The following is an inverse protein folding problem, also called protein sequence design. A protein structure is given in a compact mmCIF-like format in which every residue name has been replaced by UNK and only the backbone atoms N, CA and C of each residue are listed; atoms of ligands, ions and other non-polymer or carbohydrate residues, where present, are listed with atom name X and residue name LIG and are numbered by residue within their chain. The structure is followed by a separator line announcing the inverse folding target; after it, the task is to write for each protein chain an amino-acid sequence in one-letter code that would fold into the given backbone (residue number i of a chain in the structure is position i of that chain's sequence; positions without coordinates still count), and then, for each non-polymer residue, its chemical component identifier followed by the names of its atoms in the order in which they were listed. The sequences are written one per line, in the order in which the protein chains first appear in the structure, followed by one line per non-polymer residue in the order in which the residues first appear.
data_IF_694894974578
#
_entry.id   IF_694894974578
#
_cell.length_a   1.000
_cell.length_b   1.000
_cell.length_c   1.000
_cell.angle_alpha   90.00
_cell.angle_beta   90.00
_cell.angle_gamma   90.00
#
_symmetry.space_group_name_H-M   'P 1'
#
loop_
_entity.id
_entity.type
_entity.pdbx_description
1 polymer ?
#
# COMPACT_ATOMS: atom_id res chain seq x y z
N UNK A 1 -53.75 34.89 27.80
CA UNK A 1 -54.11 35.72 27.40
C UNK A 1 -54.44 35.06 26.08
N UNK A 2 -55.58 34.51 25.56
CA UNK A 2 -56.18 34.07 24.51
C UNK A 2 -55.58 33.20 23.54
N UNK A 3 -56.25 31.78 23.17
CA UNK A 3 -57.44 31.89 22.94
C UNK A 3 -57.34 31.74 21.41
N UNK A 4 -57.96 30.94 20.57
CA UNK A 4 -58.75 29.59 19.87
C UNK A 4 -58.30 28.86 19.12
N UNK A 5 -58.20 27.76 18.99
CA UNK A 5 -59.83 26.56 18.20
C UNK A 5 -60.39 27.00 17.06
N UNK A 6 -60.56 25.77 16.71
CA UNK A 6 -61.48 25.43 15.77
C UNK A 6 -61.36 24.30 14.78
N UNK A 7 -62.48 23.19 14.99
CA UNK A 7 -62.75 22.05 14.39
C UNK A 7 -63.53 22.70 13.60
N UNK A 8 -63.36 21.76 12.31
CA UNK A 8 -64.86 21.26 11.70
C UNK A 8 -64.87 19.65 10.46
N UNK A 9 -64.83 18.89 10.90
CA UNK A 9 -66.80 18.04 10.61
C UNK A 9 -66.35 17.29 9.28
N UNK A 10 -66.61 16.37 9.00
CA UNK A 10 -67.04 15.16 8.31
C UNK A 10 -68.07 15.53 7.45
N UNK A 11 -67.63 14.52 6.30
CA UNK A 11 -68.74 13.68 5.57
C UNK A 11 -68.48 12.30 5.04
N UNK A 12 -69.32 11.59 5.67
CA UNK A 12 -69.10 9.97 4.88
C UNK A 12 -69.76 10.47 3.90
N UNK A 13 -69.86 9.89 2.57
CA UNK A 13 -70.60 8.91 1.61
C UNK A 13 -70.15 7.91 1.25
N UNK A 14 -71.10 6.71 0.94
CA UNK A 14 -71.49 5.28 0.96
C UNK A 14 -71.19 4.80 -0.56
N UNK A 15 -70.81 3.39 -1.02
CA UNK A 15 -71.83 2.75 -1.71
C UNK A 15 -71.23 2.76 -3.51
N UNK A 16 -70.53 2.04 -4.04
CA UNK A 16 -71.34 1.24 -4.82
C UNK A 16 -69.90 0.35 -5.70
N UNK A 17 -70.30 -1.21 -5.52
CA UNK A 17 -69.96 -2.34 -5.58
C UNK A 17 -70.03 -2.50 -7.31
N UNK A 18 -68.91 -2.34 -7.68
CA UNK A 18 -69.14 -3.47 -9.26
C UNK A 18 -67.65 -4.15 -9.73
N UNK A 19 -68.35 -5.81 -9.51
CA UNK A 19 -67.21 -6.43 -10.06
C UNK A 19 -66.56 -6.24 -11.30
N UNK A 20 -65.58 -6.39 -11.64
CA UNK A 20 -64.80 -6.55 -13.00
C UNK A 20 -63.59 -7.25 -12.95
N UNK A 21 -64.13 -8.54 -13.30
CA UNK A 21 -62.49 -9.82 -13.68
C UNK A 21 -62.14 -9.06 -14.86
N UNK A 22 -61.03 -8.87 -14.67
CA UNK A 22 -59.72 -8.74 -15.66
C UNK A 22 -58.78 -9.50 -15.13
N UNK A 23 -57.67 -10.29 -15.44
CA UNK A 23 -56.04 -10.91 -16.09
C UNK A 23 -55.11 -10.26 -15.23
N UNK A 24 -54.45 -11.24 -14.46
CA UNK A 24 -53.45 -11.72 -14.01
C UNK A 24 -52.55 -11.05 -15.20
N UNK A 25 -51.75 -9.37 -15.48
CA UNK A 25 -50.56 -9.35 -15.81
C UNK A 25 -49.04 -9.75 -15.05
N UNK A 26 -48.78 -11.00 -15.40
CA UNK A 26 -47.68 -10.74 -14.57
C UNK A 26 -46.49 -9.55 -15.21
N UNK A 27 -46.32 -8.77 -14.25
CA UNK A 27 -44.59 -8.09 -14.65
C UNK A 27 -44.02 -9.21 -14.91
N UNK A 28 -42.98 -9.62 -15.59
CA UNK A 28 -41.75 -9.59 -15.86
C UNK A 28 -41.23 -8.40 -15.89
N UNK A 29 -40.40 -8.66 -14.84
CA UNK A 29 -39.16 -7.53 -14.71
C UNK A 29 -38.49 -7.72 -15.89
N UNK A 30 -38.62 -6.63 -17.07
CA UNK A 30 -37.16 -6.49 -17.75
C UNK A 30 -36.07 -6.16 -17.17
N UNK A 31 -35.30 -6.76 -16.96
CA UNK A 31 -34.29 -6.47 -16.63
C UNK A 31 -33.33 -6.20 -18.24
N UNK A 32 -33.20 -4.93 -17.97
CA UNK A 32 -32.67 -4.24 -19.08
C UNK A 32 -31.50 -4.99 -19.86
N UNK A 33 -31.59 -4.55 -21.39
CA UNK A 33 -30.19 -5.79 -21.79
C UNK A 33 -28.96 -5.25 -21.27
N UNK A 34 -29.18 -3.99 -20.79
CA UNK A 34 -27.74 -3.15 -19.96
C UNK A 34 -27.39 -4.06 -18.86
N UNK A 35 -28.03 -4.86 -17.83
CA UNK A 35 -27.34 -5.79 -17.07
C UNK A 35 -26.95 -6.54 -17.31
N UNK A 36 -27.76 -7.16 -18.36
CA UNK A 36 -27.31 -8.80 -18.98
C UNK A 36 -26.26 -8.26 -19.90
N UNK A 37 -25.51 -7.24 -19.94
CA UNK A 37 -24.33 -6.80 -21.19
C UNK A 37 -23.28 -6.90 -19.88
N UNK A 38 -23.29 -5.85 -19.08
CA UNK A 38 -22.62 -5.87 -18.24
C UNK A 38 -22.80 -7.19 -17.19
N UNK A 39 -22.95 -8.16 -16.77
CA UNK A 39 -23.05 -9.31 -16.08
C UNK A 39 -21.88 -10.12 -17.13
N UNK A 40 -22.68 -10.14 -18.03
CA UNK A 40 -21.89 -10.86 -19.69
C UNK A 40 -20.54 -10.18 -19.58
N UNK A 41 -20.41 -9.20 -19.42
CA UNK A 41 -19.31 -8.61 -19.67
C UNK A 41 -17.97 -8.50 -18.26
N UNK A 42 -18.49 -9.04 -17.65
CA UNK A 42 -18.21 -9.16 -16.18
C UNK A 42 -17.53 -10.50 -15.69
N UNK A 43 -18.51 -11.18 -17.02
CA UNK A 43 -18.18 -12.47 -16.98
C UNK A 43 -17.03 -13.01 -17.90
N UNK A 44 -16.51 -12.50 -18.76
CA UNK A 44 -15.95 -12.32 -19.89
C UNK A 44 -14.25 -11.65 -19.82
N UNK A 45 -13.93 -11.49 -18.53
CA UNK A 45 -12.72 -10.71 -18.52
C UNK A 45 -11.94 -12.09 -17.98
N UNK A 46 -10.91 -12.40 -19.35
CA UNK A 46 -9.66 -13.67 -18.92
C UNK A 46 -9.14 -13.44 -17.20
N UNK A 47 -9.40 -14.41 -16.85
CA UNK A 47 -8.61 -15.09 -15.82
C UNK A 47 -7.36 -14.98 -15.98
N UNK A 48 -6.68 -14.33 -15.34
CA UNK A 48 -4.84 -13.91 -15.41
C UNK A 48 -4.00 -15.38 -15.65
N UNK A 49 -3.62 -15.21 -16.81
CA UNK A 49 -2.49 -16.04 -16.92
C UNK A 49 -1.20 -15.97 -17.47
N UNK A 50 -0.16 -17.09 -17.19
CA UNK A 50 1.20 -16.57 -17.23
C UNK A 50 2.11 -16.63 -18.61
N UNK A 51 2.02 -15.15 -18.61
CA UNK A 51 2.69 -15.49 -19.91
C UNK A 51 4.39 -15.91 -19.53
N UNK A 52 4.38 -17.51 -20.31
CA UNK A 52 5.60 -18.37 -20.04
C UNK A 52 7.12 -17.63 -20.91
N UNK A 53 6.59 -16.79 -22.16
CA UNK A 53 7.92 -16.99 -22.72
C UNK A 53 8.29 -15.91 -22.70
N UNK A 54 7.04 -14.45 -22.20
CA UNK A 54 7.37 -12.94 -21.83
C UNK A 54 8.09 -13.15 -20.60
N UNK A 55 7.92 -13.46 -19.31
CA UNK A 55 8.87 -14.08 -18.43
C UNK A 55 10.16 -14.20 -18.51
N UNK A 56 10.46 -15.23 -19.48
CA UNK A 56 11.54 -15.69 -20.08
C UNK A 56 12.32 -14.49 -20.44
N UNK A 57 12.06 -13.80 -21.48
CA UNK A 57 12.85 -12.42 -22.23
C UNK A 57 12.72 -11.65 -20.94
N UNK A 58 12.09 -11.01 -19.80
CA UNK A 58 12.66 -10.54 -18.24
C UNK A 58 13.58 -11.22 -17.54
N UNK A 59 14.13 -12.35 -17.99
CA UNK A 59 14.76 -13.35 -16.82
C UNK A 59 14.56 -14.21 -15.91
N UNK A 60 13.11 -14.47 -16.17
CA UNK A 60 12.40 -14.53 -14.96
C UNK A 60 11.74 -15.98 -15.40
N UNK A 61 11.42 -17.00 -14.54
CA UNK A 61 10.49 -18.43 -14.88
C UNK A 61 9.34 -18.57 -13.77
N UNK A 62 8.53 -19.17 -14.12
CA UNK A 62 7.62 -18.99 -13.00
C UNK A 62 7.91 -20.28 -11.96
N UNK A 63 7.38 -20.53 -10.88
CA UNK A 63 7.78 -21.23 -9.83
C UNK A 63 6.90 -21.85 -9.35
N UNK A 64 6.03 -20.80 -8.60
CA UNK A 64 4.49 -21.85 -8.21
C UNK A 64 3.40 -20.29 -8.10
N UNK A 65 2.26 -21.35 -8.23
CA UNK A 65 1.04 -20.81 -7.93
C UNK A 65 0.59 -21.10 -6.00
N UNK A 66 0.73 -19.88 -5.44
CA UNK A 66 -0.19 -19.84 -3.74
C UNK A 66 -1.96 -19.52 -3.93
N UNK A 67 -2.22 -19.66 -2.72
CA UNK A 67 -3.62 -19.24 -2.17
C UNK A 67 -3.34 -18.94 -1.12
N UNK A 68 -3.48 -17.76 -0.83
CA UNK A 68 -3.48 -17.18 0.60
C UNK A 68 -5.08 -17.41 1.37
N UNK A 69 -5.56 -17.96 2.06
CA UNK A 69 -6.29 -18.55 2.61
C UNK A 69 -7.44 -17.25 3.16
N UNK A 70 -8.61 -16.89 2.47
CA UNK A 70 -9.35 -15.62 3.01
C UNK A 70 -10.81 -16.30 3.00
N UNK A 71 -12.09 -14.82 3.76
CA UNK A 71 -12.93 -15.02 4.02
C UNK A 71 -13.89 -15.16 2.25
N UNK A 72 -14.93 -16.03 2.12
CA UNK A 72 -15.28 -15.74 0.93
C UNK A 72 -16.18 -14.08 1.01
N UNK A 73 -15.11 -13.76 -0.57
CA UNK A 73 -15.46 -12.05 -1.15
C UNK A 73 -14.71 -11.43 -0.80
N UNK A 74 -13.76 -12.07 0.62
CA UNK A 74 -12.61 -10.62 1.07
C UNK A 74 -11.88 -11.00 -0.62
N UNK A 75 -10.92 -9.64 -0.31
CA UNK A 75 -10.30 -9.56 -1.29
C UNK A 75 -8.59 -9.34 -0.56
N UNK A 76 -6.93 -9.04 -0.86
CA UNK A 76 -6.06 -8.96 -0.46
C UNK A 76 -5.99 -7.32 -0.23
N UNK A 77 -5.79 -6.77 1.15
CA UNK A 77 -5.45 -5.89 1.27
C UNK A 77 -3.54 -4.98 1.11
N UNK A 78 -3.07 -6.11 1.56
CA UNK A 78 -2.12 -5.75 2.09
C UNK A 78 -1.06 -7.46 1.44
N UNK A 79 0.07 -6.85 1.11
CA UNK A 79 0.73 -7.99 0.64
C UNK A 79 2.15 -7.26 0.98
N UNK A 80 3.44 -8.34 1.41
CA UNK A 80 4.68 -8.01 1.72
C UNK A 80 5.30 -9.45 1.64
N UNK A 81 6.30 -9.29 0.52
CA UNK A 81 7.27 -10.27 0.15
C UNK A 81 8.65 -10.02 1.07
N UNK A 82 9.16 -11.21 2.16
CA UNK A 82 10.20 -11.30 2.61
C UNK A 82 11.29 -12.42 1.93
N UNK A 83 12.32 -12.63 2.14
CA UNK A 83 13.65 -13.59 1.71
C UNK A 83 12.79 -15.21 1.42
N UNK A 84 12.00 -15.44 2.84
CA UNK A 84 11.30 -16.29 3.28
C UNK A 84 10.27 -16.84 3.27
N UNK A 85 9.12 -15.37 3.26
CA UNK A 85 7.87 -15.55 3.63
C UNK A 85 6.99 -14.66 2.88
N UNK A 86 5.93 -14.95 2.54
CA UNK A 86 5.22 -13.80 1.97
C UNK A 86 3.99 -14.16 3.28
N UNK A 87 3.17 -12.18 3.49
CA UNK A 87 2.45 -11.99 4.49
C UNK A 87 1.18 -11.03 3.47
N UNK A 88 0.04 -11.70 4.08
CA UNK A 88 -1.08 -11.54 3.55
C UNK A 88 -1.93 -10.85 4.35
N UNK A 89 -2.24 -9.79 4.38
CA UNK A 89 -4.10 -9.14 5.38
C UNK A 89 -5.49 -9.08 4.12
N UNK A 90 -6.06 -9.70 4.61
CA UNK A 90 -7.21 -9.98 3.46
C UNK A 90 -8.35 -8.86 4.39
N UNK A 91 -9.39 -8.14 3.64
CA UNK A 91 -10.66 -7.27 4.11
C UNK A 91 -11.49 -7.75 5.49
N UNK A 92 -11.05 -9.11 5.30
CA UNK A 92 -11.45 -10.16 6.67
C UNK A 92 -11.09 -10.20 7.69
N UNK A 93 -10.13 -9.36 7.82
CA UNK A 93 -9.15 -9.36 9.33
C UNK A 93 -8.70 -10.88 9.22
N UNK A 94 -8.10 -11.24 8.28
CA UNK A 94 -7.33 -12.30 8.21
C UNK A 94 -6.30 -12.41 7.54
N UNK A 95 -5.11 -12.86 8.53
CA UNK A 95 -3.35 -12.76 8.43
C UNK A 95 -3.16 -13.93 7.94
N UNK A 96 -2.53 -14.23 6.41
CA UNK A 96 -2.01 -15.52 5.74
C UNK A 96 -0.82 -15.51 5.99
N UNK A 97 0.24 -16.24 6.07
CA UNK A 97 1.77 -16.53 6.27
C UNK A 97 2.01 -17.39 4.95
N UNK A 98 2.31 -16.97 3.74
CA UNK A 98 3.02 -18.78 2.80
C UNK A 98 4.37 -18.63 2.69
N UNK A 99 5.06 -19.68 2.57
CA UNK A 99 6.26 -20.02 2.58
C UNK A 99 7.17 -19.51 1.23
N UNK A 100 7.67 -18.66 0.94
CA UNK A 100 8.35 -17.91 -0.26
C UNK A 100 8.96 -18.74 -1.15
N UNK A 101 9.35 -20.00 -0.59
CA UNK A 101 9.86 -20.78 -1.79
C UNK A 101 8.83 -22.02 -2.34
N UNK A 102 8.05 -22.26 -1.80
CA UNK A 102 7.17 -23.54 -2.34
C UNK A 102 5.60 -22.32 -2.49
N UNK A 103 4.79 -21.63 -1.87
CA UNK A 103 3.36 -20.97 -1.86
C UNK A 103 2.65 -21.84 -0.89
N UNK A 104 2.96 -22.32 -0.37
CA UNK A 104 2.26 -23.46 0.93
C UNK A 104 1.57 -22.01 1.69
N UNK A 105 0.89 -22.35 2.49
CA UNK A 105 0.51 -22.02 3.70
C UNK A 105 1.33 -22.12 4.88
N UNK A 106 2.25 -21.01 5.58
CA UNK A 106 2.62 -21.54 6.39
C UNK A 106 1.25 -21.89 8.04
N UNK A 107 0.58 -20.67 7.75
CA UNK A 107 -0.53 -20.45 8.94
C UNK A 107 -1.15 -19.22 8.16
N UNK A 108 -2.68 -19.44 8.62
CA UNK A 108 -3.60 -18.33 8.69
C UNK A 108 -4.47 -18.15 9.80
N UNK A 109 -4.46 -17.28 10.05
CA UNK A 109 -5.73 -16.80 11.09
C UNK A 109 -6.31 -15.42 10.88
N UNK A 110 -8.00 -15.38 11.33
CA UNK A 110 -8.86 -14.11 11.29
C UNK A 110 -8.38 -13.86 13.17
N UNK A 111 -8.04 -12.25 12.92
CA UNK A 111 -7.19 -12.15 14.16
C UNK A 111 -8.37 -10.92 15.07
N UNK A 112 -9.38 -10.74 14.33
CA UNK A 112 -10.35 -9.73 14.69
C UNK A 112 -11.91 -10.43 14.20
N UNK A 113 -12.93 -9.24 14.20
CA UNK A 113 -13.75 -9.14 13.77
C UNK A 113 -13.47 -9.05 12.11
N UNK A 114 -14.47 -9.55 11.31
CA UNK A 114 -14.47 -9.48 10.08
C UNK A 114 -14.26 -7.84 9.25
N UNK A 115 -15.09 -6.77 10.82
CA UNK A 115 -14.99 -5.52 9.92
C UNK A 115 -14.12 -4.50 10.56
N UNK A 116 -13.50 -5.18 11.49
CA UNK A 116 -11.61 -4.45 11.79
C UNK A 116 -10.91 -4.51 10.43
N UNK A 117 -10.20 -3.68 10.67
CA UNK A 117 -9.48 -3.01 9.64
C UNK A 117 -8.21 -3.28 10.47
N UNK A 118 -7.21 -3.88 9.31
CA UNK A 118 -5.76 -3.85 9.41
C UNK A 118 -4.79 -2.77 8.69
N UNK A 119 -3.79 -2.01 9.50
CA UNK A 119 -2.51 -2.11 8.22
C UNK A 119 -1.31 -2.96 7.89
N UNK A 120 -0.50 -2.57 7.11
CA UNK A 120 -0.04 -3.50 6.49
C UNK A 120 0.94 -3.94 7.87
N UNK A 121 1.12 -5.41 7.73
CA UNK A 121 1.76 -6.25 8.82
C UNK A 121 3.14 -5.80 8.49
N UNK A 122 4.08 -5.86 9.53
CA UNK A 122 5.83 -5.10 9.77
C UNK A 122 6.19 -7.16 10.68
N UNK A 123 7.36 -7.27 10.09
CA UNK A 123 8.03 -8.61 10.15
C UNK A 123 9.24 -8.17 11.18
N UNK A 124 9.79 -8.48 12.01
CA UNK A 124 10.71 -8.24 12.92
C UNK A 124 11.42 -9.96 13.39
N UNK A 125 12.41 -10.44 12.92
CA UNK A 125 12.91 -11.31 13.57
C UNK A 125 11.99 -12.40 13.20
N UNK A 126 11.39 -13.32 14.13
CA UNK A 126 10.51 -14.40 14.60
C UNK A 126 9.08 -14.05 14.72
N UNK A 127 9.03 -12.56 14.81
CA UNK A 127 7.86 -11.71 14.77
C UNK A 127 7.32 -11.06 14.05
N UNK A 128 5.72 -11.46 14.01
CA UNK A 128 4.91 -10.58 12.96
C UNK A 128 4.25 -9.70 13.69
N UNK A 129 4.46 -7.96 13.67
CA UNK A 129 3.40 -7.46 13.77
C UNK A 129 2.37 -6.84 13.18
N UNK A 130 0.94 -7.31 13.74
CA UNK A 130 -0.05 -7.00 13.11
C UNK A 130 -0.82 -5.88 13.82
N UNK A 131 -1.15 -4.70 13.17
CA UNK A 131 -2.03 -3.63 14.20
C UNK A 131 -3.20 -3.28 13.27
N UNK A 132 -4.34 -3.54 13.91
CA UNK A 132 -5.70 -2.73 14.39
C UNK A 132 -5.86 -1.32 13.94
N UNK A 133 -6.40 -0.67 14.07
CA UNK A 133 -6.85 1.08 14.17
C UNK A 133 -6.82 1.29 15.66
N UNK A 134 -6.70 -0.25 16.76
CA UNK A 134 -6.75 0.34 18.14
C UNK A 134 -5.86 -1.16 18.90
N UNK A 135 -5.56 -1.58 18.27
CA UNK A 135 -4.48 -2.97 19.07
C UNK A 135 -3.83 -3.00 18.22
N UNK A 136 -2.40 -3.91 18.66
CA UNK A 136 -1.33 -4.46 18.14
C UNK A 136 -1.68 -5.59 18.89
N UNK A 137 -0.85 -6.42 17.83
CA UNK A 137 -0.98 -8.11 18.00
C UNK A 137 0.71 -8.31 17.74
N UNK A 138 1.26 -9.17 18.40
CA UNK A 138 2.46 -9.87 18.72
C UNK A 138 2.19 -11.55 18.15
N UNK A 139 2.36 -11.95 16.58
CA UNK A 139 2.51 -12.85 16.51
C UNK A 139 3.38 -13.71 15.97
N UNK A 140 3.54 -14.70 16.42
CA UNK A 140 4.83 -16.10 16.44
C UNK A 140 4.86 -16.25 15.13
N UNK A 141 5.78 -16.43 14.31
CA UNK A 141 6.12 -16.00 12.87
C UNK A 141 5.72 -17.56 12.31
N UNK A 142 6.60 -18.23 12.99
CA UNK A 142 6.44 -20.19 12.55
C UNK A 142 5.15 -20.50 12.65
N UNK A 143 3.89 -20.37 13.84
CA UNK A 143 2.78 -21.00 13.62
C UNK A 143 1.17 -20.19 14.06
N UNK A 144 1.32 -18.65 13.79
CA UNK A 144 0.45 -17.34 13.99
C UNK A 144 -0.16 -17.44 15.22
N UNK A 145 0.56 -17.75 16.77
CA UNK A 145 0.20 -17.88 17.63
C UNK A 145 0.53 -16.39 18.09
N UNK A 146 -0.46 -15.96 18.89
CA UNK A 146 -0.54 -14.44 19.42
C UNK A 146 0.31 -14.70 21.08
N UNK A 147 1.11 -14.25 21.04
CA UNK A 147 2.54 -13.61 21.61
C UNK A 147 2.08 -12.70 22.74
N UNK A 148 1.75 -11.67 22.20
CA UNK A 148 0.97 -10.33 22.83
C UNK A 148 -0.07 -9.82 22.34
N UNK A 149 -0.76 -9.15 22.97
CA UNK A 149 -2.00 -8.29 22.16
C UNK A 149 -2.25 -6.91 22.86
N UNK A 150 -1.92 -5.93 23.11
CA UNK A 150 -2.09 -4.54 23.26
C UNK A 150 -3.16 -3.44 22.68
N UNK A 151 -4.10 -2.85 23.45
CA UNK A 151 -4.66 -1.47 23.07
C UNK A 151 -3.77 -0.43 23.01
N UNK A 152 -3.45 0.15 21.94
CA UNK A 152 -2.87 1.47 22.06
C UNK A 152 -3.85 2.61 22.44
N UNK A 153 -5.10 2.67 22.60
CA UNK A 153 -5.61 3.65 23.15
C UNK A 153 -5.93 4.89 22.38
N UNK A 154 -5.51 4.71 20.84
CA UNK A 154 -5.48 5.95 20.02
C UNK A 154 -5.26 5.06 18.65
N UNK A 155 -6.19 5.77 18.08
CA UNK A 155 -6.62 5.41 16.18
C UNK A 155 -5.48 5.62 15.65
N UNK A 156 -4.92 4.65 14.79
CA UNK A 156 -3.70 4.43 14.40
C UNK A 156 -3.82 4.46 12.66
N UNK A 157 -3.22 4.90 11.41
CA UNK A 157 -3.54 4.95 10.33
C UNK A 157 -2.28 4.27 9.76
N UNK A 158 -1.23 4.02 10.33
CA UNK A 158 -0.03 4.29 9.43
C UNK A 158 0.69 2.54 9.94
N UNK A 159 1.35 1.34 9.17
CA UNK A 159 1.85 0.36 9.58
C UNK A 159 3.03 0.72 10.55
N UNK A 160 3.51 -0.31 11.70
CA UNK A 160 3.89 0.19 12.60
C UNK A 160 5.86 0.53 11.97
N UNK A 161 6.18 1.38 12.54
CA UNK A 161 8.08 0.98 12.58
C UNK A 161 8.36 0.56 13.72
N UNK A 162 9.25 -0.46 13.56
CA UNK A 162 9.28 -1.36 14.82
C UNK A 162 10.50 -0.91 15.31
N UNK A 163 11.36 -0.71 16.24
CA UNK A 163 12.68 0.05 16.74
C UNK A 163 12.68 -0.27 18.06
N UNK A 164 13.72 -1.98 17.89
CA UNK A 164 14.22 -2.11 19.27
C UNK A 164 12.52 -2.55 20.19
N UNK A 165 11.95 -1.88 21.29
CA UNK A 165 11.03 -2.22 21.97
C UNK A 165 9.95 -1.31 21.90
N UNK A 166 9.84 -0.78 20.55
CA UNK A 166 8.86 0.74 20.39
C UNK A 166 8.35 0.17 18.89
N UNK A 167 7.01 0.26 19.21
CA UNK A 167 6.24 0.65 17.97
C UNK A 167 5.72 1.87 17.73
N UNK A 168 6.05 2.69 16.46
CA UNK A 168 5.83 3.98 16.17
C UNK A 168 4.39 4.19 14.90
N UNK A 169 3.52 4.87 15.24
CA UNK A 169 2.36 5.17 14.36
C UNK A 169 2.21 6.07 14.23
N UNK A 170 1.67 6.69 12.88
CA UNK A 170 1.20 7.61 12.26
C UNK A 170 -0.07 7.54 12.50
N UNK A 171 -1.09 8.77 12.95
CA UNK A 171 -2.60 8.95 12.72
C UNK A 171 -3.22 10.03 11.68
N UNK A 172 -4.42 9.63 11.37
CA UNK A 172 -4.93 10.49 10.74
C UNK A 172 -5.20 12.64 11.51
N UNK A 173 -5.02 12.41 12.76
CA UNK A 173 -5.09 13.35 13.53
C UNK A 173 -3.88 13.99 13.45
N UNK A 174 -2.74 13.06 12.63
CA UNK A 174 -1.52 14.30 12.72
C UNK A 174 -0.48 13.98 14.14
N UNK A 175 -0.88 12.88 15.13
CA UNK A 175 0.00 12.28 16.12
C UNK A 175 0.60 11.61 15.48
N UNK A 176 1.86 11.46 16.08
CA UNK A 176 2.83 10.29 15.64
C UNK A 176 3.07 10.52 17.54
N UNK A 177 3.37 9.00 17.25
CA UNK A 177 3.54 8.16 18.38
C UNK A 177 4.32 7.00 18.61
N UNK A 178 5.16 6.65 19.61
CA UNK A 178 5.90 5.22 20.32
C UNK A 178 4.96 4.65 21.13
N UNK A 179 4.49 3.63 20.95
CA UNK A 179 4.41 2.36 22.19
C UNK A 179 5.20 1.59 22.32
N UNK A 180 5.97 1.57 23.64
CA UNK A 180 6.52 0.65 24.67
C UNK A 180 5.38 -0.51 24.74
N UNK A 181 6.25 -1.60 23.86
CA UNK A 181 5.52 -2.95 23.79
C UNK A 181 5.52 -3.86 24.89
N UNK A 182 6.84 -3.49 25.95
CA UNK A 182 6.86 -4.31 27.13
C UNK A 182 6.19 -4.05 28.36
N UNK A 183 5.49 -2.89 28.64
CA UNK A 183 4.77 -2.54 28.94
C UNK A 183 3.76 -1.50 28.79
N UNK A 184 3.39 -1.64 27.95
CA UNK A 184 2.05 -1.40 27.38
C UNK A 184 1.40 0.05 27.50
N UNK A 185 2.09 0.98 27.38
CA UNK A 185 2.19 2.16 27.56
C UNK A 185 2.60 3.55 25.91
N UNK A 186 1.73 4.55 25.93
CA UNK A 186 2.61 5.47 25.05
C UNK A 186 3.61 6.39 25.97
N UNK A 187 5.06 5.72 25.18
CA UNK A 187 6.02 6.00 25.76
C UNK A 187 6.09 8.00 25.74
N UNK A 188 5.90 8.16 24.27
CA UNK A 188 6.31 9.59 23.56
C UNK A 188 4.99 9.76 22.60
N UNK A 189 4.17 10.97 22.13
CA UNK A 189 4.09 11.80 21.09
C UNK A 189 4.23 13.06 20.37
N UNK A 190 4.31 13.13 19.39
CA UNK A 190 4.52 14.40 18.22
C UNK A 190 3.62 14.79 17.43
N UNK A 191 2.79 16.45 17.67
CA UNK A 191 1.78 16.42 16.99
C UNK A 191 2.56 17.58 15.72
N UNK A 192 2.23 16.60 14.28
CA UNK A 192 2.42 17.31 13.42
C UNK A 192 0.79 18.00 12.99
N UNK A 193 0.93 19.20 11.85
CA UNK A 193 0.17 19.89 11.43
C UNK A 193 -0.81 19.57 10.42
N UNK A 194 -0.39 18.21 9.98
CA UNK A 194 -1.38 17.79 9.46
C UNK A 194 -1.83 15.87 9.43
N UNK A 195 -2.35 15.08 9.29
CA UNK A 195 -2.56 13.87 9.21
C UNK A 195 -1.21 13.12 8.83
N UNK A 196 -1.40 12.28 9.35
CA UNK A 196 0.21 11.31 8.58
C UNK A 196 -0.51 9.89 8.27
N UNK A 197 0.32 9.78 6.63
CA UNK A 197 -0.34 8.92 5.88
C UNK A 197 0.45 7.49 5.73
N UNK A 198 1.59 7.97 5.47
CA UNK A 198 2.85 7.20 5.23
C UNK A 198 3.56 7.04 6.71
N UNK A 199 3.88 5.47 7.19
CA UNK A 199 5.04 5.08 8.27
C UNK A 199 5.69 6.36 8.13
N UNK A 200 6.90 6.02 9.41
CA UNK A 200 7.79 7.12 9.77
C UNK A 200 8.85 5.98 9.21
N UNK A 201 9.90 6.31 9.04
CA UNK A 201 10.99 5.35 8.74
C UNK A 201 12.54 5.59 9.86
N UNK A 202 13.06 4.91 9.41
CA UNK A 202 14.72 4.80 10.81
C UNK A 202 15.54 5.59 9.23
N UNK A 203 16.40 6.92 10.31
CA UNK A 203 16.87 7.19 9.42
C UNK A 203 18.31 7.31 9.88
N UNK A 204 18.68 6.76 11.21
CA UNK A 204 20.10 6.42 11.70
C UNK A 204 19.80 5.42 13.14
N UNK A 205 20.69 5.24 14.00
CA UNK A 205 20.21 4.12 15.01
C UNK A 205 19.55 5.47 16.14
N UNK A 206 19.45 6.57 15.81
CA UNK A 206 19.23 7.42 17.28
C UNK A 206 17.73 8.13 16.81
N UNK A 207 17.40 8.20 15.35
CA UNK A 207 16.58 8.85 14.47
C UNK A 207 15.16 8.34 13.52
N UNK A 208 14.01 9.07 13.41
CA UNK A 208 13.14 8.33 12.67
C UNK A 208 12.89 9.78 11.98
N UNK A 209 12.25 9.24 10.53
CA UNK A 209 11.84 10.71 9.68
C UNK A 209 10.29 10.16 9.49
N UNK A 210 10.11 11.31 9.33
CA UNK A 210 8.45 11.34 9.32
C UNK A 210 7.83 12.58 8.74
N UNK A 211 6.57 12.56 7.59
CA UNK A 211 6.08 13.80 6.83
C UNK A 211 4.60 13.88 6.97
N UNK A 212 3.87 14.75 7.62
CA UNK A 212 2.42 15.20 7.38
C UNK A 212 2.06 14.99 6.14
N UNK A 213 0.54 14.77 5.90
CA UNK A 213 -0.05 15.65 4.38
C UNK A 213 -0.11 16.86 3.94
N UNK A 214 0.65 17.95 4.92
CA UNK A 214 0.28 19.48 4.87
C UNK A 214 1.92 19.22 4.74
N UNK A 215 3.12 18.37 4.74
CA UNK A 215 4.23 18.54 4.31
C UNK A 215 5.23 19.48 5.20
N UNK A 216 4.54 18.93 6.41
CA UNK A 216 5.92 19.02 7.22
C UNK A 216 6.68 18.09 7.83
N UNK A 217 7.55 17.98 7.72
CA UNK A 217 8.95 16.83 7.64
C UNK A 217 9.65 17.20 9.00
N UNK A 218 9.92 16.06 9.79
CA UNK A 218 10.71 15.86 11.23
C UNK A 218 11.88 15.17 11.08
N UNK A 219 12.76 14.97 11.56
CA UNK A 219 13.52 13.77 12.29
C UNK A 219 13.36 14.29 13.70
N UNK A 220 12.86 13.33 14.62
CA UNK A 220 12.62 12.68 16.17
C UNK A 220 13.69 12.00 16.47
N UNK A 221 14.14 12.03 17.62
CA UNK A 221 14.76 11.42 18.43
C UNK A 221 13.95 9.97 18.85
N UNK A 222 14.16 8.77 18.57
CA UNK A 222 13.60 7.42 18.65
C UNK A 222 12.80 7.27 19.87
N UNK A 223 13.77 7.80 21.13
CA UNK A 223 13.69 7.37 22.40
C UNK A 223 12.62 8.68 23.17
N UNK A 224 12.63 9.84 22.77
CA UNK A 224 12.11 10.84 23.59
C UNK A 224 11.07 11.68 22.23
N UNK A 225 11.51 11.34 21.41
CA UNK A 225 10.65 12.40 20.47
C UNK A 225 11.29 13.66 20.21
N UNK A 226 12.30 14.20 20.96
CA UNK A 226 13.59 15.27 20.61
C UNK A 226 13.49 15.55 18.85
N UNK A 227 12.79 17.04 18.42
CA UNK A 227 13.47 17.36 17.12
C UNK A 227 14.65 17.57 16.88
N UNK A 228 15.02 16.75 15.90
CA UNK A 228 16.29 16.62 15.20
C UNK A 228 15.88 18.21 13.76
N UNK A 229 16.01 17.57 12.74
CA UNK A 229 15.89 18.26 11.33
C UNK A 229 14.59 18.78 11.53
N UNK A 230 14.06 20.02 10.58
CA UNK A 230 12.90 20.58 10.56
C UNK A 230 12.70 21.20 8.91
N UNK A 231 11.78 20.54 8.20
CA UNK A 231 11.69 21.02 6.61
C UNK A 231 10.47 21.30 6.19
N UNK A 232 10.05 21.91 5.60
CA UNK A 232 8.61 22.31 5.14
C UNK A 232 8.25 22.10 3.32
N UNK A 233 7.44 21.50 2.89
CA UNK A 233 7.56 21.49 1.32
C UNK A 233 5.31 21.59 1.33
N UNK A 234 5.03 22.18 0.19
CA UNK A 234 4.39 22.22 -0.02
C UNK A 234 2.82 21.19 -0.08
N UNK A 235 3.23 20.17 -0.22
CA UNK A 235 2.28 18.82 0.06
C UNK A 235 2.89 17.62 0.77
N UNK A 236 1.97 16.78 1.22
CA UNK A 236 2.37 15.73 1.89
C UNK A 236 3.05 14.16 0.54
N UNK A 237 3.07 13.26 0.91
CA UNK A 237 3.70 12.25 0.08
C UNK A 237 2.98 10.92 0.15
N UNK A 238 1.93 10.05 -0.94
CA UNK A 238 1.44 8.77 -0.64
C UNK A 238 2.50 7.72 -1.03
N UNK A 239 3.84 7.79 -0.97
CA UNK A 239 4.82 7.31 -1.04
C UNK A 239 5.31 6.68 -0.37
N UNK A 240 6.18 5.62 0.36
CA UNK A 240 6.87 5.51 1.73
C UNK A 240 8.28 6.64 1.39
N UNK A 241 8.69 7.23 2.57
CA UNK A 241 10.08 7.89 2.32
C UNK A 241 11.40 6.83 2.41
N UNK A 242 12.20 7.41 1.56
CA UNK A 242 13.72 6.52 1.65
C UNK A 242 14.55 7.24 2.06
N UNK A 243 15.74 6.48 2.91
CA UNK A 243 16.95 7.42 3.03
C UNK A 243 18.26 6.73 2.65
N UNK A 244 19.16 7.02 2.73
CA UNK A 244 20.20 6.49 2.54
C UNK A 244 21.48 6.69 3.64
N UNK A 245 20.54 7.17 4.84
CA UNK A 245 21.34 7.33 5.78
C UNK A 245 22.09 9.11 5.80
N UNK A 246 22.03 9.74 4.68
CA UNK A 246 22.38 11.22 4.39
C UNK A 246 21.39 11.75 4.12
N UNK A 247 20.73 11.51 2.46
CA UNK A 247 19.65 12.30 1.96
C UNK A 247 18.13 11.34 2.59
N UNK A 248 17.37 12.32 2.74
CA UNK A 248 15.90 12.19 3.16
C UNK A 248 14.85 11.86 1.56
N UNK A 249 14.64 11.46 0.83
CA UNK A 249 13.99 11.21 -0.38
C UNK A 249 12.88 10.76 -0.56
N UNK A 250 11.92 12.09 -1.03
CA UNK A 250 10.36 12.38 -0.76
C UNK A 250 9.94 12.70 -2.13
N UNK A 251 8.65 11.63 -2.76
CA UNK A 251 8.32 12.18 -3.94
C UNK A 251 6.63 12.63 -3.77
N UNK A 252 6.38 14.00 -3.64
CA UNK A 252 5.46 14.96 -3.24
C UNK A 252 4.43 14.63 -3.73
N UNK A 253 3.20 15.20 -3.51
CA UNK A 253 1.96 15.62 -4.18
C UNK A 253 2.06 17.27 -4.46
N UNK A 254 2.91 17.82 -4.33
CA UNK A 254 2.93 18.98 -4.44
C UNK A 254 4.14 19.14 -6.10
N UNK A 255 3.66 18.24 -6.35
CA UNK A 255 4.62 18.22 -8.27
C UNK A 255 6.23 17.88 -7.96
N UNK A 256 6.57 17.28 -6.98
CA UNK A 256 8.26 17.29 -7.04
C UNK A 256 9.00 16.35 -5.75
N UNK A 257 10.27 15.84 -6.37
CA UNK A 257 10.81 15.09 -5.84
C UNK A 257 11.76 15.94 -5.03
N UNK A 258 12.23 15.79 -3.57
CA UNK A 258 13.06 16.11 -2.92
C UNK A 258 14.14 15.27 -2.16
N UNK A 259 15.07 15.75 -1.90
CA UNK A 259 16.10 15.25 -0.83
C UNK A 259 16.69 16.73 -0.30
N UNK A 260 16.23 15.67 1.17
CA UNK A 260 16.94 16.86 2.48
C UNK A 260 17.80 16.16 2.99
N UNK A 261 18.59 16.86 3.73
CA UNK A 261 19.57 16.53 4.68
C UNK A 261 19.12 16.14 6.17
N UNK A 262 19.49 14.83 6.72
CA UNK A 262 18.68 14.31 7.72
C UNK A 262 18.93 14.99 8.79
N UNK A 263 20.20 15.71 8.92
CA UNK A 263 20.59 16.51 10.26
C UNK A 263 20.00 17.56 10.61
N UNK A 264 20.32 18.62 9.58
CA UNK A 264 19.79 20.16 9.50
C UNK A 264 18.87 20.19 8.39
N UNK A 265 18.32 19.76 7.91
CA UNK A 265 17.15 19.92 6.96
C UNK A 265 17.28 20.95 5.70
N UNK A 266 18.35 20.86 5.12
CA UNK A 266 18.94 21.54 4.05
C UNK A 266 18.64 20.99 2.71
N UNK A 267 18.00 21.65 1.75
CA UNK A 267 17.24 21.02 0.86
C UNK A 267 18.35 20.82 -0.08
N UNK A 268 19.34 19.26 -0.47
CA UNK A 268 20.09 19.11 -1.74
C UNK A 268 19.46 19.74 -2.90
N UNK A 269 18.13 19.20 -2.88
CA UNK A 269 17.83 19.16 -4.38
C UNK A 269 16.33 19.18 -4.91
N UNK A 270 15.62 19.80 -5.94
CA UNK A 270 14.28 19.60 -5.67
C UNK A 270 14.03 19.62 -7.42
N UNK A 271 13.54 18.55 -8.18
CA UNK A 271 13.08 18.13 -9.37
C UNK A 271 11.70 18.20 -9.47
N UNK A 272 11.33 19.36 -10.20
CA UNK A 272 9.71 19.44 -10.89
C UNK A 272 9.53 19.02 -11.93
N UNK A 273 7.95 18.08 -11.28
CA UNK A 273 6.94 17.41 -12.28
C UNK A 273 6.07 18.29 -12.59
N UNK A 274 4.78 18.53 -13.86
CA UNK A 274 4.05 18.54 -14.16
C UNK A 274 2.51 18.11 -13.40
N UNK A 275 3.23 16.75 -12.71
CA UNK A 275 1.70 15.99 -11.55
C UNK A 275 1.93 15.60 -10.79
N UNK A 276 1.47 15.59 -9.46
CA UNK A 276 1.44 14.85 -8.17
C UNK A 276 2.39 13.61 -8.17
N UNK A 277 3.34 13.58 -7.52
CA UNK A 277 4.41 12.33 -7.46
C UNK A 277 4.06 11.04 -6.85
N UNK A 278 3.19 10.22 -7.26
CA UNK A 278 2.15 9.22 -6.50
C UNK A 278 2.84 7.79 -6.99
N UNK A 279 4.13 7.53 -7.68
CA UNK A 279 4.42 6.34 -7.74
C UNK A 279 5.51 5.96 -6.96
N UNK A 280 5.90 4.74 -6.79
CA UNK A 280 6.90 4.49 -5.27
C UNK A 280 8.41 4.78 -6.35
N UNK A 281 9.12 5.30 -5.63
CA UNK A 281 10.56 5.76 -6.05
C UNK A 281 11.23 4.53 -5.15
N UNK A 282 12.99 4.19 -5.96
CA UNK A 282 13.38 3.04 -5.75
C UNK A 282 14.75 3.90 -5.60
N UNK A 283 15.49 3.82 -4.47
CA UNK A 283 16.71 4.07 -4.12
C UNK A 283 17.62 2.99 -3.64
N UNK A 284 18.67 2.77 -4.58
CA UNK A 284 19.55 1.47 -5.05
C UNK A 284 21.01 1.90 -5.22
N UNK A 285 22.39 1.59 -4.83
CA UNK A 285 23.35 2.37 -4.83
C UNK A 285 23.88 3.72 -5.18
N UNK A 286 23.57 4.90 -4.26
CA UNK A 286 23.39 6.04 -4.88
C UNK A 286 22.58 6.59 -6.03
N UNK A 287 21.85 6.07 -6.43
CA UNK A 287 21.37 6.52 -7.60
C UNK A 287 19.39 6.48 -7.27
N UNK A 288 18.43 7.05 -7.37
CA UNK A 288 17.22 7.32 -7.35
C UNK A 288 16.47 7.15 -8.84
N UNK A 289 15.52 5.96 -8.68
CA UNK A 289 14.91 5.78 -9.72
C UNK A 289 13.19 6.32 -9.37
N UNK A 290 12.93 7.00 -10.28
CA UNK A 290 11.43 7.69 -10.04
C UNK A 290 10.82 8.16 -11.05
N UNK A 291 9.54 7.74 -11.39
CA UNK A 291 8.88 8.54 -12.56
C UNK A 291 8.28 9.51 -12.49
N UNK A 292 8.07 9.98 -13.65
CA UNK A 292 7.04 10.88 -13.25
C UNK A 292 5.93 11.29 -14.63
N UNK A 293 4.86 11.75 -14.80
CA UNK A 293 3.87 11.77 -15.84
C UNK A 293 4.71 12.44 -17.01
N UNK A 294 5.42 13.61 -16.95
CA UNK A 294 5.75 14.39 -17.90
C UNK A 294 7.51 14.17 -18.44
N UNK A 295 8.09 13.05 -17.62
CA UNK A 295 9.60 12.44 -17.96
C UNK A 295 9.57 11.20 -17.72
N UNK A 296 9.07 10.78 -17.52
CA UNK A 296 8.87 9.29 -17.66
C UNK A 296 9.93 8.69 -16.46
N UNK A 297 10.09 7.42 -16.64
CA UNK A 297 11.37 6.95 -15.42
C UNK A 297 12.78 8.03 -15.42
N UNK A 298 13.12 7.81 -14.86
CA UNK A 298 14.45 9.07 -14.80
C UNK A 298 15.49 8.06 -13.47
N UNK A 299 16.57 8.11 -14.07
CA UNK A 299 17.69 7.70 -13.23
C UNK A 299 18.31 8.88 -12.35
N UNK A 300 18.43 8.95 -10.94
CA UNK A 300 18.96 10.48 -10.80
C UNK A 300 20.11 10.26 -10.00
N UNK A 301 21.26 10.72 -9.93
CA UNK A 301 22.27 10.94 -9.13
C UNK A 301 21.50 11.30 -7.29
N UNK A 302 21.76 10.55 -6.84
CA UNK A 302 20.85 10.77 -5.17
C UNK A 302 21.21 11.97 -4.60
N UNK A 303 22.54 12.14 -4.58
CA UNK A 303 23.53 12.88 -3.59
C UNK A 303 23.36 14.39 -4.64
N UNK A 304 23.39 14.60 -6.12
CA UNK A 304 23.30 15.95 -6.57
C UNK A 304 22.37 16.45 -6.82
N UNK A 305 21.17 15.23 -7.14
CA UNK A 305 19.85 15.57 -8.14
C UNK A 305 20.11 15.04 -9.61
N UNK A 306 21.04 15.58 -10.50
CA UNK A 306 21.38 15.19 -11.74
C UNK A 306 20.49 13.82 -12.35
N UNK A 307 19.49 14.48 -13.38
CA UNK A 307 19.33 13.11 -14.45
C UNK A 307 20.29 12.44 -14.70
N UNK A 308 20.72 11.53 -15.04
CA UNK A 308 21.45 10.91 -15.77
C UNK A 308 21.10 10.12 -16.78
N UNK A 309 19.69 10.16 -16.86
CA UNK A 309 18.72 9.39 -17.94
C UNK A 309 17.28 9.71 -17.59
N UNK A 310 16.27 9.61 -18.45
CA UNK A 310 15.22 9.65 -18.61
C UNK A 310 14.59 8.96 -19.62
N UNK A 311 13.57 8.31 -19.34
CA UNK A 311 12.74 7.23 -20.58
C UNK A 311 10.99 7.93 -20.61
N UNK A 312 10.57 9.00 -21.45
CA UNK A 312 9.18 9.48 -21.06
C UNK A 312 8.32 8.67 -21.44
N UNK A 313 8.51 7.59 -22.30
CA UNK A 313 7.60 6.42 -23.01
C UNK A 313 7.72 5.07 -21.94
N UNK A 314 8.45 5.30 -20.23
CA UNK A 314 7.97 4.30 -19.71
C UNK A 314 7.79 5.02 -18.18
N UNK A 315 6.62 4.91 -17.55
CA UNK A 315 5.90 5.04 -16.05
C UNK A 315 5.68 3.87 -15.53
N UNK A 316 6.00 3.87 -13.93
CA UNK A 316 6.20 2.71 -13.46
C UNK A 316 6.97 2.91 -11.93
N UNK A 317 7.36 1.95 -11.22
CA UNK A 317 7.75 1.15 -10.34
C UNK A 317 9.01 0.16 -10.48
N UNK A 318 10.54 0.86 -10.28
CA UNK A 318 11.65 -0.24 -10.50
C UNK A 318 11.04 -1.05 -9.07
N UNK A 319 11.17 -2.42 -9.24
CA UNK A 319 10.96 -3.09 -8.28
C UNK A 319 12.24 -4.24 -7.86
N UNK A 320 13.84 -4.47 -8.35
CA UNK A 320 14.51 -4.95 -8.68
C UNK A 320 15.72 -4.65 -9.72
N UNK A 321 16.98 -4.88 -9.09
CA UNK A 321 17.98 -4.47 -9.63
C UNK A 321 18.66 -5.40 -10.21
N UNK A 322 19.08 -6.43 -11.69
CA UNK A 322 19.27 -7.71 -11.69
C UNK A 322 20.41 -7.68 -12.60
N UNK A 323 21.23 -8.34 -12.42
CA UNK A 323 22.48 -8.80 -12.72
C UNK A 323 23.94 -7.16 -12.51
N UNK A 324 23.20 -6.26 -12.04
CA UNK A 324 24.15 -4.53 -11.63
C UNK A 324 23.69 -4.44 -12.92
N UNK A 325 23.16 -4.54 -13.90
CA UNK A 325 22.88 -4.22 -15.76
C UNK A 325 21.50 -3.70 -15.75
N UNK A 326 20.25 -4.29 -14.89
CA UNK A 326 18.90 -4.43 -15.38
C UNK A 326 17.78 -3.95 -14.54
N UNK A 327 17.17 -3.19 -14.71
CA UNK A 327 16.32 -2.96 -13.86
C UNK A 327 14.65 -3.95 -14.27
N UNK A 328 13.84 -3.85 -13.18
CA UNK A 328 12.71 -4.58 -13.68
C UNK A 328 11.46 -3.90 -12.53
N UNK A 329 10.71 -3.24 -13.69
CA UNK A 329 9.94 -2.45 -13.50
C UNK A 329 8.40 -2.66 -13.86
N UNK A 330 7.69 -2.53 -12.96
CA UNK A 330 6.34 -2.37 -13.20
C UNK A 330 4.92 -1.19 -13.55
N UNK A 331 4.66 -1.07 -14.57
CA UNK A 331 4.55 0.23 -15.27
C UNK A 331 2.95 0.28 -14.78
N UNK A 332 1.74 -0.66 -14.02
CA UNK A 332 0.47 -0.51 -13.96
C UNK A 332 0.07 -2.17 -14.59
N UNK A 333 0.01 -2.19 -15.52
CA UNK A 333 -0.15 -2.81 -16.89
C UNK A 333 0.82 -3.93 -17.58
N UNK A 334 2.18 -3.99 -17.15
CA UNK A 334 3.17 -4.59 -17.77
C UNK A 334 4.80 -4.95 -17.03
N UNK A 335 4.81 -5.75 -17.06
CA UNK A 335 6.14 -5.75 -16.53
C UNK A 335 7.60 -5.36 -17.89
N UNK A 336 8.41 -4.66 -17.33
CA UNK A 336 9.75 -4.24 -17.96
C UNK A 336 10.77 -4.65 -17.88
N UNK A 337 11.73 -5.11 -18.89
CA UNK A 337 13.45 -5.29 -18.61
C UNK A 337 13.79 -3.99 -18.69
N UNK A 338 14.89 -3.00 -18.41
CA UNK A 338 14.94 -1.82 -18.40
C UNK A 338 16.67 -1.86 -18.86
N UNK A 339 17.91 -0.97 -19.63
CA UNK A 339 19.17 -1.16 -19.90
C UNK A 339 19.14 -0.03 -18.07
N UNK A 340 20.20 -0.32 -17.09
CA UNK A 340 20.25 0.36 -16.30
C UNK A 340 20.94 1.54 -16.66
N UNK A 341 21.86 1.45 -17.47
CA UNK A 341 22.60 2.76 -17.65
C UNK A 341 22.10 3.49 -18.70
N UNK A 342 21.25 3.11 -19.19
CA UNK A 342 20.83 3.96 -20.55
C UNK A 342 19.02 4.37 -20.60
N UNK A 343 18.35 3.79 -19.75
CA UNK A 343 16.84 3.59 -19.75
C UNK A 343 16.36 3.17 -20.62
N UNK A 344 16.73 2.33 -21.76
CA UNK A 344 16.54 1.80 -22.65
C UNK A 344 15.42 0.47 -22.66
N UNK A 345 14.20 0.09 -23.40
CA UNK A 345 13.87 -0.91 -22.83
C UNK A 345 14.00 -2.68 -23.86
N UNK A 346 14.61 -3.24 -22.48
CA UNK A 346 15.06 -4.47 -23.60
C UNK A 346 13.90 -5.43 -23.48
N UNK A 347 13.04 -5.47 -22.78
CA UNK A 347 12.10 -6.40 -23.13
C UNK A 347 10.41 -6.13 -22.41
N UNK A 348 9.75 -6.89 -22.64
CA UNK A 348 8.64 -6.37 -21.61
C UNK A 348 7.54 -7.56 -21.78
N UNK A 349 6.41 -8.06 -21.05
CA UNK A 349 5.71 -8.84 -20.38
C UNK A 349 4.02 -8.01 -20.33
N UNK A 350 3.02 -8.19 -21.12
CA UNK A 350 2.07 -7.82 -20.32
C UNK A 350 1.42 -8.21 -19.32
N UNK A 351 0.61 -7.52 -18.42
CA UNK A 351 0.15 -7.56 -16.79
C UNK A 351 -1.31 -7.51 -16.99
N UNK A 352 -2.95 -8.33 -16.99
CA UNK A 352 -3.65 -7.84 -17.27
C UNK A 352 -4.37 -8.40 -15.75
N UNK A 353 -5.18 -7.68 -15.12
CA UNK A 353 -5.83 -8.30 -13.99
C UNK A 353 -5.37 -8.74 -12.90
N UNK A 354 -4.17 -8.17 -12.55
CA UNK A 354 -3.31 -8.16 -11.57
C UNK A 354 -4.07 -7.34 -10.51
N UNK A 355 -3.57 -7.52 -9.25
CA UNK A 355 -4.12 -6.67 -8.07
C UNK A 355 -3.34 -5.68 -7.77
N UNK A 356 -1.83 -6.31 -7.90
CA UNK A 356 -0.51 -5.64 -7.21
C UNK A 356 0.99 -6.83 -7.85
N UNK A 357 1.98 -6.13 -7.08
CA UNK A 357 3.03 -7.06 -7.48
C UNK A 357 3.99 -6.49 -6.37
N UNK A 358 5.04 -7.40 -5.90
CA UNK A 358 5.85 -7.31 -4.61
C UNK A 358 7.22 -7.93 -5.86
N UNK A 359 8.48 -7.90 -4.55
CA UNK A 359 9.69 -8.10 -4.52
C UNK A 359 10.10 -8.55 -3.22
N UNK A 360 10.82 -9.35 -3.19
CA UNK A 360 11.51 -9.68 -1.94
C UNK A 360 12.78 -8.73 -1.77
N UNK A 361 13.68 -8.68 -2.74
CA UNK A 361 14.53 -8.00 -2.42
C UNK A 361 14.98 -6.93 -4.20
N UNK A 362 15.77 -5.87 -3.68
CA UNK A 362 16.12 -5.15 -4.83
C UNK A 362 17.09 -5.80 -5.36
N UNK A 363 17.84 -5.91 -4.82
CA UNK A 363 19.02 -6.78 -6.23
C UNK A 363 18.79 -8.27 -6.07
N UNK A 364 18.64 -8.50 -7.29
CA UNK A 364 17.93 -10.05 -7.85
C UNK A 364 17.10 -10.12 -6.83
N UNK A 365 16.18 -9.93 -7.08
CA UNK A 365 14.99 -10.12 -6.17
C UNK A 365 14.01 -11.05 -7.04
N UNK A 366 12.97 -11.65 -6.22
CA UNK A 366 11.77 -12.75 -6.93
C UNK A 366 10.69 -11.67 -6.89
N UNK A 367 9.81 -11.99 -8.22
CA UNK A 367 8.88 -10.98 -8.31
C UNK A 367 7.44 -11.91 -7.93
N UNK A 368 6.63 -11.27 -7.07
CA UNK A 368 5.53 -11.59 -6.80
C UNK A 368 4.11 -11.02 -7.50
N UNK A 369 3.58 -11.35 -8.38
CA UNK A 369 2.24 -11.16 -8.63
C UNK A 369 0.79 -11.72 -8.10
N UNK A 370 0.14 -10.43 -7.71
CA UNK A 370 -1.01 -10.85 -6.64
C UNK A 370 -2.16 -10.51 -7.84
N UNK A 371 -3.08 -11.32 -7.82
CA UNK A 371 -3.89 -11.45 -8.65
C UNK A 371 -5.30 -10.62 -8.13
N UNK A 372 -6.83 -10.16 -8.80
CA UNK A 372 -7.71 -9.93 -7.81
C UNK A 372 -9.02 -10.64 -7.64
N UNK A 373 -8.37 -12.32 -7.95
CA UNK A 373 -8.83 -13.57 -7.66
C UNK A 373 -8.36 -13.91 -6.61
N UNK A 374 -7.05 -13.35 -5.34
CA UNK A 374 -6.61 -13.40 -4.39
C UNK A 374 -5.79 -14.89 -4.28
N UNK A 375 -5.13 -15.23 -5.78
CA UNK A 375 -3.77 -15.86 -6.20
C UNK A 375 -2.66 -15.27 -5.87
N UNK A 376 -1.77 -15.55 -5.88
CA UNK A 376 -0.50 -15.36 -5.78
C UNK A 376 0.66 -16.21 -6.66
N UNK A 377 1.61 -15.63 -7.77
CA UNK A 377 2.73 -16.21 -8.52
C UNK A 377 3.58 -15.76 -8.18
N UNK A 378 4.75 -16.65 -8.07
CA UNK A 378 6.27 -16.53 -7.87
C UNK A 378 6.88 -16.70 -9.37
N UNK A 379 7.66 -15.39 -9.43
CA UNK A 379 8.58 -15.45 -10.96
C UNK A 379 9.95 -15.49 -10.05
N UNK A 380 11.19 -16.63 -10.10
CA UNK A 380 12.36 -16.65 -9.72
C UNK A 380 12.93 -16.28 -10.85
N UNK A 381 14.45 -15.61 -10.62
CA UNK A 381 15.43 -15.34 -11.36
C UNK A 381 15.85 -16.83 -12.21
N UNK A 382 16.49 -17.22 -13.99
CA UNK A 382 16.74 -18.02 -14.47
C UNK A 382 18.19 -18.48 -14.13
#
# INVERSE_FOLDING_TARGET
MFEKSALYKHTARTLTLALALSTLSACSSTQTASDAENDAQLASTPAWSIDHEGWGELGYQWEWTGYPPMQPGAVIEHATAYDDILTFVGSGSTVSVLEANTGKVRWSRQLDRSTTRFVEPVRRDDTLYAASDTELWELSLRNGNTIDRDSMGTLVNTSPLIVDNLAIFGTLAGELFAFQMENDFKLWSYKFDGPIEQPAIQVSDEYIAAISQKGEIRTLETINAHSGMSAKIAGGTDTKLLTDGIGLYIASLDQSLYAFDIVDGFRFWRIRSSDPVTVQHTLHEGLLYASTRDKGLMCIDSATGDVLWNNPEIGGWVLSVVDDSELIVWSGFEMLAIDKDRGDIIARTPLKNIAGVRTDNITDGNIYIITFEGSVAKFGRR
#
